data_IF_634834901536
#
_entry.id   IF_634834901536
#
_cell.length_a   1.000
_cell.length_b   1.000
_cell.length_c   1.000
_cell.angle_alpha   90.00
_cell.angle_beta   90.00
_cell.angle_gamma   90.00
#
_symmetry.space_group_name_H-M   'P 1'
#
loop_
_entity.id
_entity.type
_entity.pdbx_description
1 polymer ?
#
# COMPACT_ATOMS: atom_id res chain seq x y z
N UNK A 1 -0.90 13.71 13.98
CA UNK A 1 -1.72 13.35 13.07
C UNK A 1 -1.32 11.67 13.01
N UNK A 2 -1.89 10.73 12.65
CA UNK A 2 -1.86 9.13 12.58
C UNK A 2 -1.21 8.75 11.48
N UNK A 3 0.53 8.37 11.49
CA UNK A 3 0.74 8.16 10.07
C UNK A 3 0.19 6.60 9.57
N UNK A 4 -0.68 5.96 9.86
CA UNK A 4 -1.26 4.89 9.82
C UNK A 4 -1.91 5.54 9.04
N UNK A 5 -3.43 6.38 9.49
CA UNK A 5 -4.35 6.76 8.79
C UNK A 5 -3.99 7.24 7.44
N UNK A 6 -2.89 8.16 7.29
CA UNK A 6 -2.05 8.95 6.32
C UNK A 6 -1.65 7.93 4.93
N UNK A 7 -0.78 6.85 5.61
CA UNK A 7 -0.52 5.33 4.90
C UNK A 7 -2.36 4.80 4.29
N UNK A 8 -3.46 4.83 4.99
CA UNK A 8 -4.16 4.17 4.33
C UNK A 8 -4.92 5.04 3.31
N UNK A 9 -4.70 6.73 3.55
CA UNK A 9 -5.59 7.55 2.29
C UNK A 9 -4.74 7.46 1.27
N UNK A 10 -3.22 7.29 1.58
CA UNK A 10 -2.39 6.99 0.59
C UNK A 10 -2.84 5.67 -0.61
N UNK A 11 -2.95 4.83 0.08
CA UNK A 11 -3.26 3.30 -0.54
C UNK A 11 -4.33 3.86 -1.17
N UNK A 12 -5.38 4.05 -0.97
CA UNK A 12 -6.79 4.09 -1.16
C UNK A 12 -6.45 5.17 -2.83
N UNK A 13 -5.78 6.24 -2.40
CA UNK A 13 -5.91 7.22 -3.44
C UNK A 13 -5.22 6.54 -4.53
N UNK A 14 -4.25 5.93 -4.57
CA UNK A 14 -3.15 5.04 -5.33
C UNK A 14 -4.16 4.30 -6.39
N UNK A 15 -4.96 3.31 -5.03
CA UNK A 15 -6.21 2.21 -5.58
C UNK A 15 -7.11 3.02 -7.03
N UNK A 16 -7.99 4.03 -6.45
CA UNK A 16 -8.32 5.07 -6.97
C UNK A 16 -7.69 5.42 -8.00
N UNK A 17 -6.43 6.31 -7.96
CA UNK A 17 -6.49 6.60 -9.66
C UNK A 17 -5.37 5.99 -10.78
N UNK A 18 -5.09 4.74 -10.24
CA UNK A 18 -4.75 3.44 -11.36
C UNK A 18 -5.80 2.26 -11.10
N UNK A 19 -6.38 2.05 -10.31
CA UNK A 19 -6.56 0.62 -10.30
C UNK A 19 -6.37 -0.50 -9.34
N UNK A 20 -7.00 -1.89 -9.96
CA UNK A 20 -5.84 -2.91 -9.70
C UNK A 20 -5.65 -3.14 -11.14
N UNK A 21 -4.40 -3.78 -11.25
CA UNK A 21 -4.18 -4.83 -12.60
C UNK A 21 -5.22 -6.27 -12.64
N UNK A 22 -4.97 -6.68 -13.49
CA UNK A 22 -5.56 -8.02 -13.96
C UNK A 22 -5.14 -8.96 -13.10
N UNK A 23 -4.42 -9.69 -12.24
CA UNK A 23 -4.00 -9.81 -10.95
C UNK A 23 -4.32 -9.58 -9.85
N UNK A 24 -5.47 -8.38 -9.58
CA UNK A 24 -6.08 -7.97 -8.29
C UNK A 24 -4.92 -7.13 -7.77
N UNK A 25 -3.51 -7.03 -8.20
CA UNK A 25 -2.70 -5.94 -6.99
C UNK A 25 -2.33 -4.76 -7.83
N UNK A 26 -1.98 -3.71 -7.13
CA UNK A 26 -1.05 -2.52 -7.63
C UNK A 26 0.33 -2.25 -6.67
N UNK A 27 1.32 -1.48 -7.41
CA UNK A 27 2.28 -1.31 -7.09
C UNK A 27 2.64 0.20 -6.75
N UNK A 28 2.65 0.64 -5.56
CA UNK A 28 3.30 1.53 -4.59
C UNK A 28 4.45 1.55 -4.42
N UNK A 29 5.11 2.79 -4.47
CA UNK A 29 6.15 3.08 -3.69
C UNK A 29 5.78 3.75 -2.48
N UNK A 30 6.59 3.45 -1.34
CA UNK A 30 5.96 4.04 -0.23
C UNK A 30 7.68 4.94 0.58
N UNK A 31 8.71 5.05 -0.33
CA UNK A 31 10.06 5.30 0.02
C UNK A 31 10.11 6.58 1.02
N UNK A 32 9.03 7.53 0.78
CA UNK A 32 9.04 8.34 1.75
C UNK A 32 7.57 8.65 2.74
N UNK A 33 6.98 7.83 2.23
CA UNK A 33 5.58 7.82 2.90
C UNK A 33 5.28 7.23 4.55
N UNK A 34 5.58 5.50 4.44
CA UNK A 34 5.48 5.41 5.93
C UNK A 34 6.57 4.21 5.64
N UNK A 35 6.88 3.51 7.51
CA UNK A 35 7.94 2.31 7.38
C UNK A 35 7.19 1.09 7.26
N UNK A 36 7.97 0.10 7.06
CA UNK A 36 7.48 -1.35 7.00
C UNK A 36 6.68 -1.78 7.93
N UNK A 37 6.73 -0.87 9.46
CA UNK A 37 5.37 -1.81 10.48
C UNK A 37 4.28 -0.95 9.99
N UNK A 38 4.47 0.42 9.66
CA UNK A 38 3.03 1.18 9.65
C UNK A 38 1.94 0.74 8.58
N UNK A 39 2.81 0.79 7.33
CA UNK A 39 2.20 -0.40 5.99
C UNK A 39 1.75 -1.38 6.59
N UNK A 40 2.70 -2.70 6.94
CA UNK A 40 1.57 -3.75 7.10
C UNK A 40 0.36 -3.68 7.77
N UNK A 41 0.60 -2.79 9.02
CA UNK A 41 -0.79 -2.59 9.85
C UNK A 41 -2.04 -1.75 9.04
N UNK A 42 -1.56 -0.64 8.27
CA UNK A 42 -2.31 -0.01 7.57
C UNK A 42 -3.03 -1.32 6.22
N UNK A 43 -2.48 -2.10 5.57
CA UNK A 43 -3.09 -2.86 4.73
C UNK A 43 -3.72 -3.86 5.33
N UNK A 44 -3.29 -4.44 6.60
CA UNK A 44 -4.17 -5.18 7.20
C UNK A 44 -5.24 -4.58 7.88
N UNK A 45 -5.25 -3.60 8.16
CA UNK A 45 -7.02 -2.48 8.49
C UNK A 45 -7.80 -2.60 7.39
N UNK A 46 -7.06 -2.01 6.06
CA UNK A 46 -7.90 -2.30 4.78
C UNK A 46 -8.23 -3.90 4.16
N UNK A 47 -7.74 -4.48 4.88
CA UNK A 47 -8.10 -5.81 4.42
C UNK A 47 -7.56 -6.56 3.09
N UNK A 48 -6.16 -5.96 3.00
CA UNK A 48 -4.93 -6.27 1.95
C UNK A 48 -3.77 -7.03 2.52
N UNK A 49 -3.14 -6.97 1.73
CA UNK A 49 -1.77 -7.59 1.59
C UNK A 49 -0.76 -7.25 1.02
N UNK A 50 0.33 -6.57 1.79
CA UNK A 50 1.45 -5.87 1.39
C UNK A 50 2.66 -7.26 1.16
N UNK A 51 2.88 -7.23 -0.72
CA UNK A 51 4.44 -8.20 -0.81
C UNK A 51 5.39 -6.60 -1.07
N UNK A 52 6.91 -7.49 -0.99
CA UNK A 52 7.95 -6.82 -1.26
C UNK A 52 8.18 -6.15 -3.20
N UNK A 53 7.96 -5.17 -3.88
CA UNK A 53 8.18 -4.98 -4.85
C UNK A 53 9.51 -4.85 -5.56
N UNK A 54 10.07 -4.24 -6.59
CA UNK A 54 10.93 -4.34 -6.90
C UNK A 54 11.30 -3.01 -6.93
N UNK A 55 12.11 -2.72 -5.98
CA UNK A 55 12.61 -1.51 -5.42
C UNK A 55 12.69 -0.80 -3.75
N UNK A 56 13.42 0.05 -3.64
CA UNK A 56 13.94 0.11 -2.17
C UNK A 56 12.50 0.79 -1.39
N UNK A 57 11.32 0.40 -0.85
CA UNK A 57 10.31 1.00 -0.24
C UNK A 57 8.94 0.55 -1.12
N UNK A 58 9.49 -0.28 -2.59
CA UNK A 58 8.07 -0.23 -2.99
C UNK A 58 7.32 -1.60 -2.40
N UNK A 59 6.21 -1.77 -2.95
CA UNK A 59 5.23 -2.60 -2.25
C UNK A 59 4.03 -2.99 -3.28
N UNK A 60 4.10 -4.10 -3.51
CA UNK A 60 2.76 -4.93 -4.15
C UNK A 60 1.34 -4.76 -3.24
N UNK A 61 0.58 -4.25 -3.05
CA UNK A 61 -0.70 -4.31 -2.35
C UNK A 61 -1.56 -5.18 -3.33
N UNK A 62 -2.10 -6.24 -2.44
CA UNK A 62 -2.75 -7.40 -2.78
C UNK A 62 -4.42 -7.77 -2.46
N UNK A 63 -5.44 -7.59 -3.33
CA UNK A 63 -6.88 -8.03 -2.63
C UNK A 63 -6.62 -9.18 -2.00
N UNK A 64 -7.14 -9.43 -0.90
CA UNK A 64 -7.40 -10.97 -0.57
C UNK A 64 -8.54 -11.41 -0.88
#
# INVERSE_FOLDING_TARGET
MDNIQFTKEYINDRIEERGFDEYGQICIDFSNICNKTELLLAVKQLEFTAKKGQGKGVYWIVKK
#
